data_IF_710795336642
#
_entry.id   IF_710795336642
#
_cell.length_a   1.000
_cell.length_b   1.000
_cell.length_c   1.000
_cell.angle_alpha   90.00
_cell.angle_beta   90.00
_cell.angle_gamma   90.00
#
_symmetry.space_group_name_H-M   'P 1'
#
loop_
_entity.id
_entity.type
_entity.pdbx_description
1 polymer ?
#
# COMPACT_ATOMS: atom_id res chain seq x y z
N UNK A 1 1.55 -8.40 -73.70
CA UNK A 1 -0.09 -8.68 -72.70
C UNK A 1 -0.02 -9.08 -71.61
N UNK A 2 0.48 -7.97 -70.31
CA UNK A 2 0.41 -9.14 -69.41
C UNK A 2 0.41 -7.64 -68.09
N UNK A 3 0.14 -6.38 -68.02
CA UNK A 3 0.14 -5.19 -67.17
C UNK A 3 -1.40 -5.18 -66.75
N UNK A 4 -2.33 -5.55 -67.71
CA UNK A 4 -4.17 -4.87 -67.02
C UNK A 4 -4.64 -5.19 -65.88
N UNK A 5 -4.22 -6.68 -65.82
CA UNK A 5 -4.90 -7.38 -64.38
C UNK A 5 -4.39 -7.05 -63.38
N UNK A 6 -3.57 -6.26 -62.98
CA UNK A 6 -3.28 -6.15 -61.24
C UNK A 6 -4.30 -4.89 -60.94
N UNK A 7 -4.03 -4.09 -61.38
CA UNK A 7 -4.65 -2.69 -61.26
C UNK A 7 -6.03 -2.80 -60.95
N UNK A 8 -6.86 -3.57 -61.66
CA UNK A 8 -8.65 -3.83 -61.15
C UNK A 8 -8.73 -4.47 -59.75
N UNK A 9 -8.08 -5.16 -59.70
CA UNK A 9 -8.37 -5.68 -58.02
C UNK A 9 -8.70 -5.15 -56.76
N UNK A 10 -7.71 -4.15 -57.21
CA UNK A 10 -7.49 -3.05 -55.63
C UNK A 10 -8.73 -2.33 -55.96
N UNK A 11 -9.69 -1.83 -56.76
CA UNK A 11 -10.66 -1.40 -57.30
C UNK A 11 -12.15 -1.76 -56.53
N UNK A 12 -12.04 -2.68 -55.98
CA UNK A 12 -13.28 -3.38 -55.47
C UNK A 12 -13.22 -3.24 -53.54
N UNK A 13 -14.28 -2.35 -53.82
CA UNK A 13 -14.57 -2.15 -52.24
C UNK A 13 -14.74 -3.60 -51.07
N UNK A 14 -14.94 -4.46 -51.42
CA UNK A 14 -15.39 -5.51 -50.80
C UNK A 14 -13.79 -5.95 -50.47
N UNK A 15 -12.79 -6.25 -51.51
CA UNK A 15 -11.09 -6.23 -50.96
C UNK A 15 -10.53 -5.70 -50.02
N UNK A 16 -11.02 -4.35 -49.81
CA UNK A 16 -10.38 -3.16 -49.49
C UNK A 16 -11.33 -3.40 -47.90
N UNK A 17 -12.33 -4.10 -47.51
CA UNK A 17 -12.85 -4.00 -46.15
C UNK A 17 -12.14 -5.32 -45.71
N UNK A 18 -11.93 -6.35 -46.67
CA UNK A 18 -11.56 -7.42 -45.98
C UNK A 18 -9.43 -7.18 -45.43
N UNK A 19 -9.19 -6.67 -46.20
CA UNK A 19 -7.87 -5.80 -45.95
C UNK A 19 -7.84 -5.04 -44.80
N UNK A 20 -8.87 -4.11 -44.51
CA UNK A 20 -8.78 -3.32 -43.05
C UNK A 20 -9.18 -4.02 -41.85
N UNK A 21 -10.06 -4.79 -42.26
CA UNK A 21 -10.50 -5.87 -41.33
C UNK A 21 -9.40 -7.05 -40.48
N UNK A 22 -8.85 -7.88 -41.19
CA UNK A 22 -7.26 -8.09 -40.81
C UNK A 22 -6.80 -7.67 -40.57
N UNK A 23 -6.16 -5.89 -40.80
CA UNK A 23 -5.34 -5.26 -40.22
C UNK A 23 -5.49 -4.98 -39.14
N UNK A 24 -6.57 -4.34 -38.64
CA UNK A 24 -7.18 -4.26 -37.58
C UNK A 24 -7.49 -5.31 -36.25
N UNK A 25 -7.50 -6.48 -36.49
CA UNK A 25 -7.56 -7.66 -36.18
C UNK A 25 -6.08 -8.16 -35.63
N UNK A 26 -5.09 -8.37 -36.64
CA UNK A 26 -4.06 -7.81 -36.12
C UNK A 26 -3.01 -7.15 -35.07
N UNK A 27 -3.14 -5.30 -35.36
CA UNK A 27 -3.17 -4.54 -34.76
C UNK A 27 -3.81 -4.96 -32.99
N UNK A 28 -5.03 -5.46 -32.82
CA UNK A 28 -5.61 -5.58 -31.95
C UNK A 28 -5.36 -7.00 -30.94
N UNK A 29 -4.32 -8.03 -31.79
CA UNK A 29 -3.50 -8.81 -31.05
C UNK A 29 -2.23 -8.73 -30.62
N UNK A 30 -1.76 -7.68 -31.47
CA UNK A 30 -0.04 -7.41 -31.18
C UNK A 30 -0.39 -6.06 -30.20
N UNK A 31 -1.20 -5.72 -30.04
CA UNK A 31 -1.61 -4.65 -28.84
C UNK A 31 -2.20 -5.71 -27.35
N UNK A 32 -2.64 -6.57 -27.91
CA UNK A 32 -2.80 -7.50 -26.61
C UNK A 32 -1.52 -8.43 -26.45
N UNK A 33 -0.94 -8.85 -27.00
CA UNK A 33 0.56 -9.68 -26.98
C UNK A 33 1.49 -9.17 -26.43
N UNK A 34 1.85 -7.21 -26.72
CA UNK A 34 2.54 -6.62 -26.22
C UNK A 34 2.19 -6.72 -24.85
N UNK A 35 0.57 -6.38 -23.98
CA UNK A 35 0.04 -6.06 -22.91
C UNK A 35 0.31 -7.18 -22.24
N UNK A 36 0.09 -8.44 -22.47
CA UNK A 36 0.54 -9.63 -21.72
C UNK A 36 2.07 -9.94 -21.50
N UNK A 37 2.92 -9.67 -22.53
CA UNK A 37 4.25 -9.59 -22.47
C UNK A 37 4.81 -8.80 -21.11
N UNK A 38 4.38 -7.35 -21.09
CA UNK A 38 4.65 -5.98 -20.22
C UNK A 38 3.83 -6.69 -18.68
N UNK A 39 3.10 -7.49 -18.89
CA UNK A 39 2.40 -8.37 -17.67
C UNK A 39 3.23 -9.29 -17.34
N UNK A 40 3.85 -10.29 -18.66
CA UNK A 40 4.45 -11.77 -17.67
C UNK A 40 5.77 -10.91 -17.10
N UNK A 41 6.64 -10.19 -17.68
CA UNK A 41 7.87 -9.39 -17.39
C UNK A 41 7.82 -8.63 -15.89
N UNK A 42 6.69 -7.90 -15.46
CA UNK A 42 6.86 -7.50 -14.28
C UNK A 42 6.12 -8.69 -13.40
N UNK A 43 5.19 -9.34 -13.41
CA UNK A 43 5.35 -10.87 -12.22
C UNK A 43 6.69 -11.52 -12.32
N UNK A 44 7.23 -11.66 -13.47
CA UNK A 44 8.57 -12.44 -13.29
C UNK A 44 9.52 -11.59 -12.92
N UNK A 45 9.78 -9.98 -12.93
CA UNK A 45 10.41 -9.28 -12.04
C UNK A 45 10.50 -9.49 -10.33
N UNK A 46 8.75 -9.19 -9.84
CA UNK A 46 8.54 -9.77 -8.10
C UNK A 46 8.97 -11.44 -8.01
N UNK A 47 8.67 -12.26 -9.00
CA UNK A 47 9.23 -13.68 -9.14
C UNK A 47 10.99 -13.66 -8.47
N UNK A 48 11.34 -13.37 -9.72
CA UNK A 48 12.43 -13.35 -9.95
C UNK A 48 13.85 -12.79 -8.56
N UNK A 49 13.42 -11.60 -7.71
CA UNK A 49 14.33 -11.22 -7.14
C UNK A 49 15.17 -11.89 -5.63
N UNK A 50 16.10 -12.10 -6.56
CA UNK A 50 17.45 -12.70 -5.76
C UNK A 50 16.99 -12.79 -4.29
N UNK A 51 16.95 -13.89 -3.37
CA UNK A 51 17.30 -13.49 -2.16
C UNK A 51 18.05 -13.07 -0.96
N UNK A 52 17.96 -12.49 -0.14
CA UNK A 52 18.79 -11.23 0.02
C UNK A 52 19.61 -12.07 0.67
N UNK A 53 20.90 -11.29 0.88
CA UNK A 53 22.06 -12.08 1.67
C UNK A 53 22.28 -12.70 2.96
N UNK A 54 22.99 -13.39 3.65
CA UNK A 54 22.68 -13.87 5.05
C UNK A 54 23.69 -12.25 6.19
N UNK A 55 23.94 -11.36 5.47
CA UNK A 55 24.29 -10.17 6.32
C UNK A 55 23.24 -9.24 6.44
N UNK A 56 22.28 -8.90 5.14
CA UNK A 56 21.49 -8.38 5.31
C UNK A 56 20.25 -8.93 6.37
N UNK A 57 19.77 -10.13 6.28
CA UNK A 57 19.06 -11.03 7.23
C UNK A 57 19.27 -10.32 8.62
N UNK A 58 20.85 -10.48 9.14
CA UNK A 58 21.47 -10.33 10.16
C UNK A 58 21.25 -9.25 10.66
N UNK A 59 21.81 -8.14 9.62
CA UNK A 59 21.24 -6.07 9.98
C UNK A 59 20.38 -6.29 10.43
N UNK A 60 19.09 -7.02 9.29
CA UNK A 60 17.51 -6.86 9.68
C UNK A 60 17.25 -7.14 11.06
N UNK A 61 17.59 -8.44 11.31
CA UNK A 61 17.71 -9.26 12.54
C UNK A 61 17.45 -8.26 13.86
N UNK A 62 19.43 -7.55 13.71
CA UNK A 62 19.60 -6.65 14.67
C UNK A 62 18.76 -5.42 14.61
N UNK A 63 18.32 -4.84 13.50
CA UNK A 63 17.35 -3.69 13.40
C UNK A 63 16.47 -3.99 14.54
N UNK A 64 15.50 -5.01 14.15
CA UNK A 64 14.19 -5.61 14.57
C UNK A 64 14.51 -5.55 16.12
N UNK A 65 15.70 -6.31 16.30
CA UNK A 65 15.96 -6.45 18.09
C UNK A 65 15.86 -4.96 18.69
N UNK A 66 16.77 -4.51 18.10
CA UNK A 66 17.03 -3.01 18.73
C UNK A 66 15.46 -2.17 18.49
N UNK A 67 14.97 -2.12 17.87
CA UNK A 67 13.49 -1.66 17.95
C UNK A 67 12.57 -2.22 18.75
N UNK A 68 12.60 -3.64 18.64
CA UNK A 68 11.67 -3.95 19.74
C UNK A 68 12.41 -3.28 21.22
N UNK A 69 13.48 -3.62 21.33
CA UNK A 69 13.84 -3.47 22.86
C UNK A 69 13.46 -1.78 23.22
N UNK A 70 13.81 -1.17 22.13
CA UNK A 70 13.33 0.43 22.07
C UNK A 70 11.61 0.63 22.74
N UNK A 71 10.60 -0.15 21.66
CA UNK A 71 9.35 -0.21 21.96
C UNK A 71 9.24 -0.66 22.75
N UNK A 72 9.70 -1.63 23.39
CA UNK A 72 9.20 -2.52 24.97
C UNK A 72 9.55 -1.34 26.19
N UNK A 73 10.75 -0.73 26.03
CA UNK A 73 10.81 0.26 27.21
C UNK A 73 9.95 1.33 26.76
N UNK A 74 9.58 1.57 25.78
CA UNK A 74 8.37 2.80 25.47
C UNK A 74 7.06 2.56 26.45
N UNK A 75 7.21 1.23 26.08
CA UNK A 75 6.15 0.45 26.95
C UNK A 75 5.85 -0.12 28.15
N UNK A 76 7.08 -0.25 28.49
CA UNK A 76 6.97 -0.47 30.06
C UNK A 76 6.47 0.60 31.50
N UNK A 77 6.18 2.00 30.83
CA UNK A 77 5.90 2.52 31.90
C UNK A 77 3.76 2.45 31.95
N UNK A 78 3.75 1.98 30.90
CA UNK A 78 2.23 2.21 30.19
C UNK A 78 2.02 0.91 31.06
N UNK A 79 2.86 -0.25 30.98
CA UNK A 79 2.15 -1.71 31.51
C UNK A 79 2.18 -2.08 32.96
N UNK A 80 3.46 -1.05 33.37
CA UNK A 80 3.24 -0.92 35.27
C UNK A 80 2.29 -0.65 35.39
N UNK A 81 1.09 0.43 35.10
CA UNK A 81 0.21 0.92 35.67
C UNK A 81 -1.07 0.48 35.06
N UNK A 82 -1.42 -0.51 34.15
CA UNK A 82 -2.00 -1.30 33.70
C UNK A 82 -2.90 -1.72 34.60
N UNK A 83 -4.43 -1.32 34.94
CA UNK A 83 -5.52 -1.78 35.99
C UNK A 83 -6.00 -3.19 35.10
N UNK A 84 -5.79 -2.84 33.85
CA UNK A 84 -6.62 -4.08 32.90
C UNK A 84 -5.91 -4.56 31.54
N UNK A 85 -5.75 -5.74 31.34
CA UNK A 85 -4.97 -6.13 30.09
C UNK A 85 -5.77 -5.38 28.76
N UNK A 86 -6.96 -5.28 29.47
CA UNK A 86 -7.85 -5.14 27.90
C UNK A 86 -8.02 -3.48 27.29
N UNK A 87 -7.72 -2.60 28.54
CA UNK A 87 -7.52 -0.88 27.86
C UNK A 87 -6.59 -0.38 29.15
N UNK A 88 -5.55 0.22 28.77
CA UNK A 88 -5.22 1.49 29.92
C UNK A 88 -5.85 2.33 29.77
N UNK A 89 -5.67 3.27 30.63
CA UNK A 89 -6.15 4.99 30.12
C UNK A 89 -5.15 5.57 28.85
N UNK A 90 -4.15 5.25 28.30
CA UNK A 90 -3.62 5.24 27.38
C UNK A 90 -3.44 4.72 26.02
N UNK A 91 -4.74 4.06 25.80
CA UNK A 91 -5.06 3.18 24.59
C UNK A 91 -4.13 1.75 24.15
N UNK A 92 -3.28 1.27 24.66
CA UNK A 92 -3.03 0.54 24.73
C UNK A 92 -3.25 -0.69 25.33
N UNK A 93 -3.45 -1.45 24.34
CA UNK A 93 -3.99 -3.06 24.62
C UNK A 93 -2.83 -3.94 24.85
N UNK A 94 -3.48 -5.24 25.71
CA UNK A 94 -2.35 -6.14 25.62
C UNK A 94 -1.76 -7.13 24.57
N UNK A 95 -2.20 -6.57 23.66
CA UNK A 95 -2.02 -7.24 22.22
C UNK A 95 -1.43 -6.11 21.43
N UNK A 96 -0.55 -5.32 21.93
CA UNK A 96 0.22 -4.46 21.84
C UNK A 96 1.81 -4.93 21.34
N UNK A 97 1.85 -5.98 22.43
CA UNK A 97 3.01 -6.45 22.39
C UNK A 97 3.56 -8.25 22.27
N UNK A 98 1.75 -8.48 21.44
CA UNK A 98 2.22 -10.01 20.96
C UNK A 98 2.21 -9.60 18.96
N UNK A 99 2.76 -10.65 18.35
CA UNK A 99 2.82 -10.88 17.30
C UNK A 99 1.58 -11.37 17.30
N UNK A 100 0.82 -10.42 15.95
CA UNK A 100 -0.74 -11.24 15.85
C UNK A 100 -0.67 -12.71 14.73
N UNK A 101 -1.15 -13.72 15.15
CA UNK A 101 -1.66 -14.82 14.79
C UNK A 101 -2.27 -14.81 13.12
N UNK A 102 -1.25 -14.04 12.29
CA UNK A 102 -0.93 -14.40 11.23
C UNK A 102 -0.11 -15.32 10.20
N UNK A 103 -0.41 -15.76 9.54
CA UNK A 103 0.27 -16.83 8.34
C UNK A 103 0.89 -15.83 7.39
N UNK A 104 2.52 -15.31 7.53
CA UNK A 104 2.65 -14.31 6.35
C UNK A 104 4.19 -15.25 6.20
N UNK A 105 4.56 -15.54 5.33
CA UNK A 105 5.46 -16.06 4.33
C UNK A 105 6.88 -15.07 4.48
N UNK A 106 7.01 -13.92 5.13
CA UNK A 106 7.85 -13.14 5.85
C UNK A 106 8.12 -12.87 6.79
N UNK A 107 9.12 -11.84 7.04
CA UNK A 107 8.94 -11.54 8.52
C UNK A 107 7.96 -10.54 8.81
N UNK A 108 7.47 -10.43 9.82
CA UNK A 108 6.57 -9.45 10.75
C UNK A 108 7.02 -8.62 11.61
N UNK A 109 6.77 -7.26 10.85
CA UNK A 109 7.17 -5.98 11.96
C UNK A 109 6.00 -5.25 12.37
N UNK A 110 6.62 -4.73 13.55
CA UNK A 110 5.25 -3.85 13.84
C UNK A 110 6.66 -2.87 13.37
N UNK A 111 5.38 -1.66 12.45
CA UNK A 111 5.71 -0.42 11.57
C UNK A 111 4.52 0.45 12.49
N UNK A 112 5.56 1.72 13.14
CA UNK A 112 4.49 2.91 13.72
C UNK A 112 5.20 2.98 15.35
N UNK A 113 4.18 3.30 15.96
CA UNK A 113 4.75 3.69 17.68
C UNK A 113 3.28 2.45 18.39
N UNK A 114 3.49 2.75 19.42
CA UNK A 114 2.53 2.02 20.17
C UNK A 114 1.34 2.25 20.50
N UNK A 115 0.58 1.50 20.84
CA UNK A 115 -1.43 1.53 20.29
C UNK A 115 -1.60 2.03 19.33
N UNK A 116 -2.47 2.35 19.07
CA UNK A 116 -3.50 2.31 17.61
C UNK A 116 -2.99 2.55 16.40
N UNK A 117 -1.54 3.70 16.66
CA UNK A 117 -1.20 4.04 15.28
C UNK A 117 -0.52 3.34 14.82
N UNK A 118 0.06 2.31 15.63
CA UNK A 118 1.14 1.22 14.75
C UNK A 118 0.71 0.38 14.20
N UNK A 119 0.96 -0.41 13.48
CA UNK A 119 0.34 -1.31 12.88
C UNK A 119 1.24 -2.66 12.34
N UNK A 120 0.90 -4.16 12.05
CA UNK A 120 1.81 -5.04 11.79
C UNK A 120 1.96 -5.19 10.72
N UNK A 121 3.37 -5.32 9.77
CA UNK A 121 3.32 -5.28 8.32
C UNK A 121 3.77 -6.39 8.32
N UNK A 122 3.46 -7.73 7.22
CA UNK A 122 4.23 -8.17 6.68
C UNK A 122 5.27 -8.32 5.56
N UNK A 123 6.58 -8.78 5.43
CA UNK A 123 7.51 -8.37 4.38
C UNK A 123 7.86 -6.88 3.98
N UNK A 124 7.77 -6.42 5.60
CA UNK A 124 8.28 -5.00 5.46
C UNK A 124 9.67 -5.19 4.85
N UNK A 125 10.70 -6.26 5.31
CA UNK A 125 12.00 -6.55 4.63
C UNK A 125 12.22 -6.18 3.18
N UNK A 126 10.78 -6.49 2.57
CA UNK A 126 11.43 -6.31 1.12
C UNK A 126 11.54 -5.58 0.44
N UNK A 127 10.84 -3.75 1.39
CA UNK A 127 10.78 -2.70 1.07
C UNK A 127 11.62 -2.32 2.01
N UNK A 128 12.47 -2.50 3.25
CA UNK A 128 13.53 -1.82 3.70
C UNK A 128 14.86 -1.49 3.26
N UNK A 129 15.78 -0.46 3.11
CA UNK A 129 16.59 0.34 2.57
C UNK A 129 18.09 -0.15 3.56
N UNK A 130 17.98 -1.30 4.41
CA UNK A 130 18.68 -1.56 5.34
C UNK A 130 20.50 -2.06 4.76
N UNK A 131 20.08 -2.41 3.32
CA UNK A 131 21.48 -2.62 2.68
C UNK A 131 21.60 -1.63 1.58
N UNK A 132 21.85 -0.32 1.77
CA UNK A 132 22.63 0.18 0.45
C UNK A 132 23.75 0.13 0.33
N UNK A 133 23.77 -1.62 0.14
CA UNK A 133 25.02 -1.99 0.05
C UNK A 133 25.37 -2.98 -1.46
N UNK A 134 25.23 -2.70 -2.28
CA UNK A 134 26.34 -3.14 -3.47
C UNK A 134 25.49 -4.31 -3.99
N UNK A 135 24.80 -4.06 -4.74
CA UNK A 135 24.31 -5.03 -6.18
C UNK A 135 25.91 -4.88 -6.65
N UNK A 136 26.20 -5.43 -7.20
CA UNK A 136 27.98 -5.63 -8.07
C UNK A 136 27.74 -5.51 -9.57
N UNK A 137 26.04 -4.91 -9.84
CA UNK A 137 25.80 -4.59 -11.15
C UNK A 137 25.20 -3.47 -11.03
N UNK A 138 25.21 -2.15 -9.92
CA UNK A 138 25.66 -0.86 -10.12
C UNK A 138 23.49 -0.52 -10.10
N UNK A 139 22.63 -2.09 -9.99
CA UNK A 139 21.36 -1.53 -9.89
C UNK A 139 20.43 -1.17 -8.58
N UNK A 140 20.09 0.07 -8.37
CA UNK A 140 19.43 0.10 -7.36
C UNK A 140 18.35 -1.13 -7.16
N UNK A 141 17.48 -1.75 -6.50
CA UNK A 141 16.30 -2.38 -6.41
C UNK A 141 15.50 -0.92 -5.96
N UNK A 142 15.27 0.00 -6.46
CA UNK A 142 13.68 0.84 -6.53
C UNK A 142 12.95 0.05 -6.84
N UNK A 143 11.98 -0.45 -5.50
CA UNK A 143 11.29 -0.78 -5.90
C UNK A 143 10.44 0.12 -5.50
N UNK A 144 9.42 1.06 -6.50
CA UNK A 144 8.37 2.16 -6.28
C UNK A 144 7.63 1.19 -5.29
N UNK A 145 6.93 1.89 -4.46
CA UNK A 145 5.86 1.20 -3.78
C UNK A 145 4.77 2.92 -3.59
N UNK A 146 4.25 2.52 -3.59
CA UNK A 146 3.03 3.40 -2.81
C UNK A 146 2.14 3.05 -1.30
N UNK A 147 1.84 3.86 -0.74
CA UNK A 147 1.17 3.64 0.84
C UNK A 147 0.21 4.74 0.43
N UNK A 148 -1.02 3.76 0.38
CA UNK A 148 -2.47 4.97 1.27
C UNK A 148 -2.21 4.82 2.72
N UNK A 149 -2.50 5.97 3.15
CA UNK A 149 -3.28 5.87 4.87
C UNK A 149 -4.38 6.75 4.76
N UNK A 150 -5.51 6.34 5.00
CA UNK A 150 -6.85 6.74 5.67
C UNK A 150 -6.78 7.41 6.58
N UNK A 151 -7.14 7.95 7.23
CA UNK A 151 -7.30 8.36 9.00
C UNK A 151 -5.83 8.50 9.46
N UNK A 152 -5.23 9.20 9.37
CA UNK A 152 -4.23 9.47 9.98
C UNK A 152 -3.79 10.08 11.78
N UNK A 153 -4.84 11.00 11.20
CA UNK A 153 -5.19 11.66 12.84
C UNK A 153 -4.48 12.15 13.59
N UNK A 154 -4.11 12.17 14.82
CA UNK A 154 -2.94 13.04 15.72
C UNK A 154 -1.64 12.14 15.33
N UNK A 155 -1.59 10.73 15.03
CA UNK A 155 -0.40 9.95 15.21
C UNK A 155 0.09 9.92 13.83
N UNK A 156 0.77 10.28 13.17
CA UNK A 156 1.47 9.60 11.66
C UNK A 156 2.44 9.18 11.91
N UNK A 157 2.96 7.97 13.02
CA UNK A 157 4.36 7.53 13.59
C UNK A 157 4.33 5.82 12.04
N UNK A 158 3.24 5.44 12.11
CA UNK A 158 3.15 4.71 11.25
C UNK A 158 3.85 4.98 9.23
N UNK A 159 3.12 6.08 9.40
CA UNK A 159 3.50 6.79 7.79
C UNK A 159 5.41 7.50 8.10
N UNK A 160 5.20 8.19 9.22
CA UNK A 160 6.73 8.50 9.68
C UNK A 160 7.78 7.51 9.14
N UNK A 161 8.12 5.47 9.87
CA UNK A 161 8.64 4.58 9.72
C UNK A 161 8.85 4.33 8.26
N UNK A 162 7.15 4.21 7.45
CA UNK A 162 7.06 3.89 6.40
C UNK A 162 8.46 5.07 5.58
N UNK A 163 8.19 6.07 5.64
CA UNK A 163 9.14 7.88 5.04
C UNK A 163 10.87 7.35 5.33
N UNK A 164 11.17 7.07 6.71
CA UNK A 164 12.41 6.55 6.87
C UNK A 164 12.86 4.94 7.04
N UNK A 165 11.94 4.04 6.54
CA UNK A 165 12.77 2.39 6.38
C UNK A 165 12.57 2.16 5.05
N UNK A 166 11.78 2.75 3.95
CA UNK A 166 11.61 2.12 2.74
C UNK A 166 11.51 3.71 1.48
N UNK A 167 11.19 3.29 0.33
CA UNK A 167 11.33 4.73 -0.61
C UNK A 167 10.06 4.75 -0.90
N UNK A 168 9.29 4.24 -0.15
CA UNK A 168 7.81 4.55 -0.82
C UNK A 168 7.39 5.85 -0.96
N UNK A 169 6.14 6.18 -1.57
CA UNK A 169 5.58 7.18 -1.93
C UNK A 169 4.05 7.17 -1.11
N UNK A 170 4.04 8.00 0.07
CA UNK A 170 3.33 8.03 1.09
C UNK A 170 1.95 8.80 1.09
N UNK A 171 1.04 8.42 0.56
CA UNK A 171 -0.46 9.24 0.84
C UNK A 171 -0.63 9.51 2.08
N UNK A 172 -1.34 10.43 2.41
CA UNK A 172 -2.27 10.73 3.72
C UNK A 172 -3.35 11.00 3.58
N UNK A 173 -4.51 10.91 3.87
CA UNK A 173 -5.66 11.48 3.95
C UNK A 173 -6.63 11.32 5.51
N UNK A 174 -6.96 12.61 5.54
CA UNK A 174 -7.84 12.70 6.57
C UNK A 174 -8.61 14.22 6.66
N UNK A 175 -9.87 14.06 6.72
CA UNK A 175 -10.89 14.80 6.59
C UNK A 175 -10.96 15.59 7.80
N UNK A 176 -10.46 15.21 9.01
CA UNK A 176 -10.84 15.82 10.27
C UNK A 176 -9.99 16.74 11.20
N UNK A 177 -8.23 16.41 9.99
CA UNK A 177 -7.23 17.21 10.84
C UNK A 177 -6.91 18.28 9.60
N UNK A 178 -6.70 19.00 10.16
CA UNK A 178 -5.74 20.23 9.16
C UNK A 178 -4.29 20.16 8.53
N UNK A 179 -3.91 19.31 9.09
CA UNK A 179 -2.45 18.63 8.41
C UNK A 179 -1.92 17.13 9.69
N UNK A 180 -0.88 16.22 8.75
CA UNK A 180 -0.65 15.03 9.92
C UNK A 180 -0.21 15.85 11.09
N UNK A 181 -1.09 15.59 12.37
CA UNK A 181 -0.07 16.21 13.77
C UNK A 181 1.05 15.94 13.90
N UNK A 182 2.06 16.38 14.57
CA UNK A 182 3.14 16.05 15.12
C UNK A 182 3.10 15.88 16.78
N UNK A 183 2.62 14.81 16.73
CA UNK A 183 2.37 14.08 18.06
C UNK A 183 3.37 13.62 18.72
N UNK A 184 3.24 13.66 19.87
CA UNK A 184 4.60 13.16 20.84
C UNK A 184 5.33 12.06 20.62
N UNK A 185 6.11 12.21 19.61
CA UNK A 185 6.62 10.82 18.93
C UNK A 185 7.19 10.57 17.79
N UNK A 186 6.00 11.08 16.77
CA UNK A 186 5.92 10.94 15.27
C UNK A 186 6.33 12.60 14.60
N UNK A 187 7.77 12.93 14.20
CA UNK A 187 7.67 14.04 12.89
C UNK A 187 8.41 13.20 11.99
N UNK A 188 7.16 13.69 10.93
CA UNK A 188 7.70 12.83 9.64
C UNK A 188 8.90 13.42 9.45
N UNK A 189 9.95 12.66 8.74
CA UNK A 189 11.48 13.12 8.66
C UNK A 189 11.59 14.02 7.85
N UNK A 190 12.52 14.97 8.36
CA UNK A 190 13.07 16.18 7.48
C UNK A 190 13.41 15.79 6.36
N UNK A 191 13.41 16.37 5.12
CA UNK A 191 13.91 16.30 3.82
C UNK A 191 13.23 15.07 2.37
N UNK A 192 12.09 14.41 3.29
CA UNK A 192 11.50 13.71 2.76
C UNK A 192 9.88 14.12 1.77
N UNK A 193 9.81 15.32 1.76
CA UNK A 193 8.46 16.12 1.22
C UNK A 193 8.20 15.67 0.03
N UNK A 194 9.03 15.18 -0.75
CA UNK A 194 8.73 14.86 -2.25
C UNK A 194 8.13 13.35 -2.30
N UNK A 195 8.25 12.51 -1.20
CA UNK A 195 7.74 11.63 -1.10
C UNK A 195 6.22 11.07 -0.29
N UNK A 196 5.99 12.55 -0.01
CA UNK A 196 4.42 11.87 0.82
C UNK A 196 3.44 13.43 0.48
N UNK A 197 2.15 13.25 0.20
CA UNK A 197 1.21 14.11 0.31
C UNK A 197 0.55 14.20 1.53
N UNK A 198 -0.03 15.13 1.85
CA UNK A 198 -1.45 14.99 2.91
C UNK A 198 -2.78 15.54 1.96
N UNK A 199 -4.11 15.53 1.94
CA UNK A 199 -5.00 15.75 1.74
C UNK A 199 -6.36 15.60 3.01
N UNK A 200 -6.85 16.84 3.29
CA UNK A 200 -7.72 16.93 3.87
C UNK A 200 -8.90 16.27 3.38
N UNK A 201 -9.28 14.69 3.14
CA UNK A 201 -10.03 13.95 2.65
C UNK A 201 -10.16 12.67 3.09
N UNK A 202 -11.80 12.25 3.21
CA UNK A 202 -11.86 10.73 3.96
C UNK A 202 -12.20 9.73 2.81
N UNK A 203 -11.86 8.91 3.43
CA UNK A 203 -12.42 7.31 2.33
C UNK A 203 -14.15 6.83 3.08
N UNK A 204 -14.64 6.56 2.04
CA UNK A 204 -16.19 6.14 2.32
C UNK A 204 -16.92 5.67 0.94
N UNK A 205 -18.23 5.68 0.63
CA UNK A 205 -18.86 4.68 -0.15
C UNK A 205 -19.24 6.14 -1.19
N UNK A 206 -18.88 6.94 -1.03
CA UNK A 206 -19.09 7.76 -2.58
C UNK A 206 -18.54 9.41 -2.06
N UNK A 207 -18.21 10.29 -3.21
CA UNK A 207 -17.47 11.14 -2.99
C UNK A 207 -18.82 12.65 -2.80
N UNK A 208 -18.08 13.37 -1.50
CA UNK A 208 -19.33 13.85 -0.78
C UNK A 208 -18.43 15.20 -0.56
N UNK A 209 -19.33 16.17 -0.36
CA UNK A 209 -19.13 17.72 -0.43
C UNK A 209 -17.95 17.52 1.01
N UNK A 210 -17.63 16.77 2.08
CA UNK A 210 -17.20 17.12 2.97
C UNK A 210 -15.81 16.25 2.80
N UNK A 211 -15.51 15.81 1.44
CA UNK A 211 -13.92 15.94 1.04
C UNK A 211 -14.19 13.83 1.13
N UNK A 212 -15.05 13.26 1.49
CA UNK A 212 -15.23 11.87 1.54
C UNK A 212 -15.02 11.51 -0.05
N UNK A 213 -14.30 10.33 -0.57
CA UNK A 213 -14.10 10.04 -1.60
C UNK A 213 -14.03 8.48 -1.25
N UNK A 214 -14.55 7.84 -2.72
CA UNK A 214 -14.07 6.79 -2.62
C UNK A 214 -12.47 5.91 -3.27
N UNK A 215 -12.22 4.70 -2.75
CA UNK A 215 -11.00 4.34 -3.05
C UNK A 215 -10.41 4.41 -4.92
N UNK A 216 -11.33 3.95 -5.63
CA UNK A 216 -10.95 4.28 -6.84
C UNK A 216 -11.20 5.37 -7.23
N UNK A 217 -11.62 6.67 -6.64
CA UNK A 217 -11.58 8.12 -6.92
C UNK A 217 -10.48 8.23 -6.43
N UNK A 218 -9.89 8.18 -5.61
CA UNK A 218 -8.24 8.65 -5.31
C UNK A 218 -6.92 8.18 -6.18
N UNK A 219 -7.56 7.14 -6.31
CA UNK A 219 -6.57 6.30 -7.45
C UNK A 219 -6.81 6.43 -8.69
N UNK A 220 -7.80 7.08 -9.40
CA UNK A 220 -7.92 7.95 -10.53
C UNK A 220 -7.12 9.42 -10.57
N UNK A 221 -7.25 9.70 -9.18
CA UNK A 221 -6.58 11.12 -9.22
C UNK A 221 -5.16 10.94 -9.15
N UNK A 222 -4.62 10.05 -8.63
CA UNK A 222 -3.09 10.00 -8.63
C UNK A 222 -2.82 9.24 -9.95
N UNK A 223 -3.22 8.52 -10.44
CA UNK A 223 -3.44 7.86 -11.54
C UNK A 223 -2.55 6.53 -11.04
N UNK A 224 -2.76 6.10 -10.12
CA UNK A 224 -2.64 4.76 -9.76
C UNK A 224 -3.54 3.44 -10.10
N UNK A 225 -2.61 2.61 -10.49
CA UNK A 225 -3.48 1.48 -10.76
C UNK A 225 -3.67 0.35 -9.50
N UNK A 226 -2.36 0.33 -9.07
CA UNK A 226 -1.95 -0.42 -7.78
C UNK A 226 -1.48 0.49 -6.54
N UNK A 227 -1.38 -0.21 -5.29
CA UNK A 227 -1.17 0.35 -4.60
C UNK A 227 -0.26 -0.90 -3.80
N UNK A 228 0.86 -0.68 -2.84
CA UNK A 228 1.69 -1.63 -2.19
C UNK A 228 0.64 -1.94 -0.81
N UNK A 229 0.32 -1.11 -0.53
CA UNK A 229 -0.17 -0.62 0.95
C UNK A 229 -1.08 0.29 1.32
N UNK A 230 -2.26 -0.62 1.64
CA UNK A 230 -3.24 0.06 2.27
C UNK A 230 -3.64 0.73 3.79
N UNK A 231 -3.41 1.41 4.43
CA UNK A 231 -4.47 1.57 5.97
C UNK A 231 -5.47 2.27 5.74
N UNK A 232 -6.35 1.38 6.61
CA UNK A 232 -7.53 2.12 6.74
C UNK A 232 -7.82 2.09 8.39
N UNK A 233 -8.01 3.90 8.64
CA UNK A 233 -8.91 3.74 10.33
C UNK A 233 -9.40 4.59 9.79
N UNK A 234 -10.88 4.21 9.93
CA UNK A 234 -11.94 5.30 9.76
C UNK A 234 -12.85 5.40 10.58
N UNK A 235 -12.90 5.95 11.74
CA UNK A 235 -13.73 6.21 12.69
C UNK A 235 -15.28 5.91 11.98
N UNK A 236 -15.91 4.88 11.83
CA UNK A 236 -17.06 4.23 11.65
C UNK A 236 -17.64 3.86 10.32
N UNK A 237 -16.70 4.37 9.62
CA UNK A 237 -16.84 4.36 7.87
C UNK A 237 -16.20 2.89 7.39
N UNK A 238 -15.61 1.81 8.09
CA UNK A 238 -15.04 0.89 7.23
C UNK A 238 -15.50 -0.23 6.29
N UNK A 239 -16.93 -0.46 6.93
CA UNK A 239 -18.23 -1.30 6.47
C UNK A 239 -18.61 -0.42 4.95
N UNK A 240 -19.05 0.79 5.06
CA UNK A 240 -19.23 1.77 3.88
C UNK A 240 -18.43 1.92 3.04
N UNK A 241 -17.03 2.21 3.22
CA UNK A 241 -15.91 1.80 2.40
C UNK A 241 -15.55 0.97 1.79
N UNK A 242 -15.73 -0.41 2.32
CA UNK A 242 -15.40 -1.79 2.01
C UNK A 242 -16.51 -1.96 1.31
N UNK A 243 -17.96 -2.09 1.40
CA UNK A 243 -18.72 -2.42 0.58
C UNK A 243 -18.54 -1.83 -0.94
N UNK A 244 -18.08 0.07 -0.75
CA UNK A 244 -17.97 0.46 -2.30
C UNK A 244 -16.57 -0.24 -3.18
N UNK A 245 -15.50 -0.17 -2.10
CA UNK A 245 -14.26 -1.23 -2.76
C UNK A 245 -15.15 -2.55 -3.14
N UNK A 246 -15.77 -3.46 -2.63
CA UNK A 246 -15.64 -4.67 -3.25
C UNK A 246 -16.60 -4.45 -4.42
N UNK A 247 -17.69 -3.52 -4.63
CA UNK A 247 -18.06 -3.23 -5.69
C UNK A 247 -17.52 -2.71 -6.68
N UNK A 248 -16.79 -1.53 -6.27
CA UNK A 248 -15.74 -1.30 -7.68
C UNK A 248 -14.67 -1.87 -8.36
N UNK A 249 -14.22 -2.91 -7.46
CA UNK A 249 -13.06 -3.48 -7.84
C UNK A 249 -13.55 -5.29 -7.71
N UNK A 250 -13.19 -6.02 -8.70
CA UNK A 250 -13.69 -7.50 -9.01
C UNK A 250 -11.95 -7.70 -8.45
N UNK A 251 -10.70 -7.52 -8.99
CA UNK A 251 -9.49 -8.07 -7.73
C UNK A 251 -9.17 -6.48 -7.26
N UNK A 252 -8.73 -6.31 -5.60
CA UNK A 252 -8.30 -5.56 -4.82
C UNK A 252 -6.98 -5.18 -5.13
N UNK A 253 -7.27 -3.90 -5.67
CA UNK A 253 -5.73 -2.88 -6.15
C UNK A 253 -4.88 -2.96 -5.14
N UNK A 254 -4.56 -3.57 -4.11
CA UNK A 254 -3.56 -3.24 -3.47
C UNK A 254 -2.93 -4.94 -2.77
N UNK A 255 -1.38 -4.31 -2.60
CA UNK A 255 -1.14 -5.54 -2.01
C UNK A 255 -1.29 -6.23 -0.29
N UNK A 256 -1.44 -5.30 0.41
CA UNK A 256 -1.48 -5.65 1.60
C UNK A 256 -2.66 -4.43 2.34
N UNK A 257 -3.53 -5.33 3.01
CA UNK A 257 -4.57 -4.33 3.90
C UNK A 257 -4.02 -4.19 5.03
N UNK A 258 -4.43 -2.63 5.91
CA UNK A 258 -4.12 -2.52 7.44
C UNK A 258 -5.15 -1.97 7.93
N UNK A 259 -6.15 -2.96 8.50
CA UNK A 259 -7.61 -2.34 8.62
C UNK A 259 -7.76 -2.28 10.07
N UNK A 260 -8.12 -1.15 10.88
CA UNK A 260 -8.59 -1.32 12.26
C UNK A 260 -10.25 -1.42 12.20
N UNK A 261 -10.97 -2.23 13.00
CA UNK A 261 -12.53 -2.57 12.68
C UNK A 261 -13.08 -1.23 14.06
N UNK A 262 -13.60 -0.23 13.76
CA UNK A 262 -14.47 0.32 14.79
C UNK A 262 -15.76 -0.48 15.30
N UNK A 263 -15.99 -1.39 15.92
CA UNK A 263 -17.09 -2.10 16.32
C UNK A 263 -18.12 -0.92 16.54
N UNK A 264 -19.47 -0.72 16.07
CA UNK A 264 -20.42 -0.70 16.63
C UNK A 264 -20.82 -1.07 18.17
N UNK A 265 -20.54 -0.06 19.32
CA UNK A 265 -21.41 -0.57 20.60
C UNK A 265 -23.11 -0.54 20.55
N UNK A 266 -23.30 -1.48 19.82
CA UNK A 266 -24.76 -1.99 19.98
C UNK A 266 -24.96 -2.58 21.94
N UNK A 267 -25.66 -2.54 22.32
CA UNK A 267 -25.11 -2.78 24.10
C UNK A 267 -25.30 -4.02 24.17
N UNK A 268 -24.16 -4.55 25.07
CA UNK A 268 -24.22 -6.02 25.83
C UNK A 268 -23.27 -6.43 24.86
N UNK A 269 -22.31 -7.46 25.22
CA UNK A 269 -21.34 -8.71 24.59
C UNK A 269 -20.22 -8.02 24.08
N UNK A 270 -19.34 -7.61 25.07
CA UNK A 270 -17.57 -8.48 25.10
C UNK A 270 -17.49 -8.77 26.10
N UNK A 271 -17.13 -10.62 26.06
CA UNK A 271 -17.31 -11.27 27.05
C UNK A 271 -15.45 -11.44 27.20
#
# INVERSE_FOLDING_TARGET
MTTSTFTRIISCPKFAFTIGFVLAITIIIISWYKTSQKIADNTHQYCSQPLKSPSYYQSYIQAEIDFRSRFLQKLKPFLQGASSPWRNNWGIYFWDAFIPTMTCPHFLSRVGGPAGGGKWVCGFELYTSYEQISLQDGGFLDVPCVLYSFGVGPDSSFEAEFLSRTNCSVHMFDHTIGAPAEGPGSRLPPGMEHRWTFENKGLGNKESHDGIQTLGHVMRTYGHKWIDFLKVDIEWSEYSAFNQIMEEFEIFPFGQLNLEIHLQARGDYFF
#
